data_IF_994193495049
#
_entry.id   IF_994193495049
#
_cell.length_a   1.000
_cell.length_b   1.000
_cell.length_c   1.000
_cell.angle_alpha   90.00
_cell.angle_beta   90.00
_cell.angle_gamma   90.00
#
_symmetry.space_group_name_H-M   'P 1'
#
loop_
_entity.id
_entity.type
_entity.pdbx_description
1 polymer ?
#
# COMPACT_ATOMS: atom_id res chain seq x y z
N UNK A 1 23.24 -25.35 -21.25
CA UNK A 1 22.11 -24.69 -20.75
C UNK A 1 20.79 -24.75 -21.89
N UNK A 2 19.78 -25.72 -22.10
CA UNK A 2 18.81 -26.04 -22.85
C UNK A 2 17.72 -24.73 -22.29
N UNK A 3 17.78 -23.72 -22.91
CA UNK A 3 16.84 -22.51 -22.42
C UNK A 3 15.18 -23.14 -23.07
N UNK A 4 14.60 -22.96 -23.04
CA UNK A 4 12.99 -23.71 -23.09
C UNK A 4 12.12 -22.41 -23.36
N UNK A 5 11.59 -22.46 -24.43
CA UNK A 5 10.45 -21.07 -24.79
C UNK A 5 9.43 -21.44 -23.89
N UNK A 6 9.42 -20.02 -23.55
CA UNK A 6 8.66 -20.01 -22.86
C UNK A 6 6.89 -20.05 -23.05
N UNK A 7 5.90 -20.41 -22.09
CA UNK A 7 4.79 -20.54 -22.54
C UNK A 7 4.06 -19.52 -22.88
N UNK A 8 2.70 -19.17 -23.76
CA UNK A 8 2.21 -18.41 -24.11
C UNK A 8 1.43 -17.94 -23.08
N UNK A 9 1.35 -16.59 -23.06
CA UNK A 9 -0.05 -16.21 -22.64
C UNK A 9 -0.90 -15.01 -22.56
N UNK A 10 -1.83 -15.23 -22.77
CA UNK A 10 -2.86 -13.60 -22.85
C UNK A 10 -2.46 -12.54 -21.16
N UNK A 11 -1.73 -11.23 -22.48
CA UNK A 11 -1.75 -10.33 -21.37
C UNK A 11 -3.23 -9.60 -21.14
N UNK A 12 -3.50 -9.20 -20.20
CA UNK A 12 -5.22 -8.41 -19.68
C UNK A 12 -4.43 -6.81 -19.90
N UNK A 13 -5.04 -6.29 -20.72
CA UNK A 13 -5.15 -4.78 -21.13
C UNK A 13 -6.29 -4.80 -21.34
N UNK A 14 -6.12 -3.13 -20.35
CA UNK A 14 -7.19 -2.19 -20.54
C UNK A 14 -7.87 -1.69 -21.41
N UNK A 15 -9.15 -2.42 -22.21
CA UNK A 15 -9.66 -1.38 -23.26
C UNK A 15 -9.64 0.08 -23.51
N UNK A 16 -8.85 0.35 -24.34
CA UNK A 16 -8.59 1.93 -24.59
C UNK A 16 -9.91 2.84 -24.83
N UNK A 17 -10.86 2.76 -25.62
CA UNK A 17 -11.82 3.02 -25.27
C UNK A 17 -12.86 3.13 -23.98
N UNK A 18 -12.61 1.77 -23.04
CA UNK A 18 -13.36 2.34 -21.66
C UNK A 18 -12.20 3.27 -21.10
N UNK A 19 -11.28 2.83 -21.16
CA UNK A 19 -9.84 4.04 -20.49
C UNK A 19 -10.47 5.56 -20.93
N UNK A 20 -11.05 6.01 -22.25
CA UNK A 20 -10.77 7.12 -22.24
C UNK A 20 -12.53 7.69 -21.99
N UNK A 21 -13.43 6.80 -21.83
CA UNK A 21 -14.67 7.17 -21.36
C UNK A 21 -14.68 7.41 -19.62
N UNK A 22 -13.88 6.57 -19.26
CA UNK A 22 -13.94 6.67 -17.91
C UNK A 22 -13.11 8.21 -17.12
N UNK A 23 -11.52 8.44 -17.55
CA UNK A 23 -10.88 9.25 -18.07
C UNK A 23 -11.31 10.95 -18.82
N UNK A 24 -12.05 10.43 -19.19
CA UNK A 24 -13.12 11.82 -19.99
C UNK A 24 -14.29 12.27 -19.16
N UNK A 25 -14.43 11.29 -18.29
CA UNK A 25 -15.92 11.51 -17.11
C UNK A 25 -15.28 12.17 -15.71
N UNK A 26 -13.98 11.77 -15.21
CA UNK A 26 -13.22 12.13 -14.21
C UNK A 26 -12.55 13.47 -14.89
N UNK A 27 -12.06 13.72 -15.83
CA UNK A 27 -11.03 14.85 -16.21
C UNK A 27 -9.86 14.49 -15.42
N UNK A 28 -8.61 15.70 -16.00
CA UNK A 28 -8.00 15.56 -15.09
C UNK A 28 -7.87 16.25 -13.89
N UNK A 29 -8.07 17.55 -14.00
CA UNK A 29 -8.66 18.50 -12.88
C UNK A 29 -9.06 17.86 -11.73
N UNK A 30 -10.23 17.31 -12.14
CA UNK A 30 -10.86 16.28 -10.72
C UNK A 30 -9.66 15.42 -10.47
N UNK A 31 -9.54 14.88 -11.21
CA UNK A 31 -8.15 13.49 -10.52
C UNK A 31 -7.06 13.94 -9.56
N UNK A 32 -6.37 15.03 -10.36
CA UNK A 32 -5.60 16.07 -9.33
C UNK A 32 -5.84 16.43 -8.04
N UNK A 33 -7.29 16.78 -8.22
CA UNK A 33 -7.71 17.48 -6.86
C UNK A 33 -7.71 16.01 -6.04
N UNK A 34 -8.34 15.25 -6.61
CA UNK A 34 -8.14 13.91 -5.39
C UNK A 34 -7.29 13.64 -4.93
N UNK A 35 -6.06 13.35 -5.49
CA UNK A 35 -4.86 12.53 -5.18
C UNK A 35 -4.05 13.57 -4.70
N UNK A 36 -4.57 15.36 -4.76
CA UNK A 36 -3.33 16.06 -3.86
C UNK A 36 -4.25 16.07 -2.68
N UNK A 37 -3.52 15.59 -1.56
CA UNK A 37 -4.21 15.83 0.12
C UNK A 37 -3.09 15.56 0.28
N UNK A 38 -2.51 15.95 1.73
CA UNK A 38 -2.08 16.00 3.15
C UNK A 38 -1.85 14.16 3.30
N UNK A 39 -3.31 14.38 4.08
CA UNK A 39 -3.29 12.97 4.50
C UNK A 39 -4.12 11.68 3.68
N UNK A 40 -3.83 10.43 4.22
CA UNK A 40 -3.96 9.82 3.11
C UNK A 40 -5.28 9.29 3.02
N UNK A 41 -6.07 9.20 4.39
CA UNK A 41 -7.35 8.60 4.64
C UNK A 41 -7.92 10.20 3.18
N UNK A 42 -8.00 11.15 3.62
CA UNK A 42 -8.73 12.17 2.80
C UNK A 42 -8.83 12.15 1.30
N UNK A 43 -7.27 11.87 0.51
CA UNK A 43 -6.96 10.85 -0.80
C UNK A 43 -7.76 10.01 -1.01
N UNK A 44 -8.04 9.21 0.01
CA UNK A 44 -8.25 7.96 -0.48
C UNK A 44 -10.16 8.08 -0.41
N UNK A 45 -10.38 8.65 0.52
CA UNK A 45 -12.24 9.00 0.73
C UNK A 45 -12.60 9.82 -0.75
N UNK A 46 -11.24 10.75 -1.18
CA UNK A 46 -11.56 11.15 -2.61
C UNK A 46 -11.73 10.35 -3.77
N UNK A 47 -10.68 9.28 -3.71
CA UNK A 47 -10.60 8.67 -4.93
C UNK A 47 -12.03 7.52 -4.88
N UNK A 48 -12.77 6.86 -3.45
CA UNK A 48 -13.33 6.52 -3.44
C UNK A 48 -15.01 6.83 -4.05
N UNK A 49 -14.98 8.24 -3.65
CA UNK A 49 -16.28 9.08 -4.16
C UNK A 49 -15.94 9.26 -5.47
N UNK A 50 -15.20 9.26 -6.00
CA UNK A 50 -14.75 8.95 -7.51
C UNK A 50 -15.56 7.75 -8.00
N UNK A 51 -14.83 6.69 -7.64
CA UNK A 51 -15.30 5.49 -8.23
C UNK A 51 -16.76 5.06 -8.32
N UNK A 52 -17.35 5.52 -6.99
CA UNK A 52 -18.67 5.37 -6.63
C UNK A 52 -19.32 5.87 -7.60
N UNK A 53 -19.23 7.40 -8.05
CA UNK A 53 -19.65 8.67 -8.87
C UNK A 53 -19.39 7.46 -10.57
N UNK A 54 -18.30 6.83 -10.90
CA UNK A 54 -17.91 6.49 -12.25
C UNK A 54 -19.15 5.31 -12.23
N UNK A 55 -18.75 4.31 -11.08
CA UNK A 55 -19.93 2.76 -11.05
C UNK A 55 -21.23 3.00 -11.48
N UNK A 56 -22.13 4.37 -10.46
CA UNK A 56 -23.31 4.72 -11.17
C UNK A 56 -23.33 4.91 -12.13
N UNK A 57 -22.60 6.06 -12.54
CA UNK A 57 -22.66 6.43 -14.19
C UNK A 57 -22.84 5.86 -15.46
N UNK A 58 -21.74 5.43 -15.14
CA UNK A 58 -21.36 4.45 -16.52
C UNK A 58 -21.00 2.81 -16.52
N UNK A 59 -21.40 2.36 -15.39
CA UNK A 59 -21.42 0.68 -15.45
C UNK A 59 -22.46 0.52 -17.27
N UNK A 60 -23.88 0.70 -17.22
CA UNK A 60 -24.46 0.20 -18.07
C UNK A 60 -23.80 0.53 -19.62
N UNK A 61 -22.74 1.81 -19.77
CA UNK A 61 -22.15 1.85 -21.10
C UNK A 61 -20.94 1.33 -21.38
N UNK A 62 -20.33 0.97 -19.73
CA UNK A 62 -19.21 0.16 -19.84
C UNK A 62 -19.73 -1.41 -19.93
N UNK A 63 -20.51 -2.43 -19.57
CA UNK A 63 -21.09 -3.20 -19.59
C UNK A 63 -21.27 -3.40 -21.50
N UNK A 64 -21.67 -2.55 -22.03
CA UNK A 64 -22.84 -2.22 -23.29
C UNK A 64 -20.93 -2.29 -23.79
N UNK A 65 -19.88 -2.02 -23.74
CA UNK A 65 -18.79 -1.90 -24.60
C UNK A 65 -17.70 -3.06 -24.15
N UNK A 66 -17.78 -3.36 -23.43
CA UNK A 66 -16.83 -4.75 -23.04
C UNK A 66 -17.52 -6.04 -22.62
N UNK A 67 -18.66 -6.30 -22.61
CA UNK A 67 -19.56 -7.38 -23.29
C UNK A 67 -20.19 -7.54 -20.99
N UNK A 68 -20.90 -8.31 -21.05
CA UNK A 68 -21.38 -9.38 -19.75
C UNK A 68 -21.16 -9.96 -18.78
N UNK A 69 -19.88 -10.55 -19.64
CA UNK A 69 -18.88 -11.47 -18.92
C UNK A 69 -17.97 -11.01 -18.08
N UNK A 70 -16.96 -9.66 -18.54
CA UNK A 70 -16.22 -8.62 -17.87
C UNK A 70 -16.64 -8.15 -16.55
N UNK A 71 -15.50 -8.26 -15.77
CA UNK A 71 -15.90 -7.60 -14.31
C UNK A 71 -16.13 -5.73 -14.67
N UNK A 72 -16.88 -5.46 -14.14
CA UNK A 72 -17.20 -4.28 -14.14
C UNK A 72 -16.45 -3.11 -13.53
N UNK A 73 -16.92 -3.53 -12.22
CA UNK A 73 -15.70 -2.82 -10.92
C UNK A 73 -15.03 -3.30 -11.01
N UNK A 74 -14.15 -4.45 -11.41
CA UNK A 74 -12.61 -4.70 -11.38
C UNK A 74 -11.91 -3.64 -12.55
N UNK A 75 -12.87 -3.84 -13.69
CA UNK A 75 -12.36 -2.43 -15.01
C UNK A 75 -11.95 -1.53 -14.14
N UNK A 76 -13.46 -0.72 -14.08
CA UNK A 76 -13.14 0.57 -13.44
C UNK A 76 -11.93 1.19 -12.32
N UNK A 77 -12.13 -0.03 -11.43
CA UNK A 77 -10.48 -0.09 -10.47
C UNK A 77 -9.67 0.12 -10.66
N UNK A 78 -9.17 -0.41 -12.22
CA UNK A 78 -8.16 -0.97 -12.95
C UNK A 78 -7.70 0.34 -13.54
N UNK A 79 -8.48 1.26 -14.47
CA UNK A 79 -8.57 2.10 -14.97
C UNK A 79 -8.50 3.74 -13.90
N UNK A 80 -9.16 3.74 -12.97
CA UNK A 80 -8.82 4.36 -11.84
C UNK A 80 -7.30 4.48 -11.50
N UNK A 81 -6.94 3.25 -10.99
CA UNK A 81 -5.75 3.27 -10.72
C UNK A 81 -4.72 3.48 -11.30
N UNK A 82 -4.81 3.05 -13.19
CA UNK A 82 -3.69 3.46 -14.09
C UNK A 82 -3.60 5.07 -14.05
N UNK A 83 -5.27 5.70 -14.07
CA UNK A 83 -5.33 7.20 -14.34
C UNK A 83 -4.55 8.03 -13.07
N UNK A 84 -5.02 7.49 -12.02
CA UNK A 84 -4.16 8.27 -10.73
C UNK A 84 -2.84 8.26 -10.96
N UNK A 85 -2.20 6.90 -10.96
CA UNK A 85 -0.92 6.60 -11.30
C UNK A 85 0.12 7.67 -11.99
N UNK A 86 -1.07 7.93 -13.46
CA UNK A 86 -0.22 8.83 -14.57
C UNK A 86 -0.59 10.20 -14.29
N UNK A 87 -1.84 10.50 -13.14
CA UNK A 87 -1.88 11.71 -12.98
C UNK A 87 -0.93 12.35 -11.88
N UNK A 88 -0.40 11.43 -10.90
CA UNK A 88 0.59 11.49 -9.99
C UNK A 88 1.94 11.99 -10.45
N UNK A 89 2.43 11.21 -11.33
CA UNK A 89 3.63 10.79 -11.92
C UNK A 89 3.80 12.33 -12.68
N UNK A 90 2.36 13.14 -13.50
CA UNK A 90 3.02 14.26 -14.01
C UNK A 90 2.85 15.27 -12.88
N UNK A 91 1.88 15.45 -12.05
CA UNK A 91 2.06 15.93 -11.30
C UNK A 91 3.53 16.37 -10.33
N UNK A 92 3.65 14.99 -10.13
CA UNK A 92 5.76 14.80 -9.91
C UNK A 92 6.27 15.91 -10.56
N UNK A 93 6.48 15.29 -11.86
CA UNK A 93 7.34 16.02 -12.78
C UNK A 93 6.95 17.66 -13.17
N UNK A 94 5.95 17.96 -13.05
CA UNK A 94 5.59 19.29 -13.76
C UNK A 94 5.86 20.13 -12.66
N UNK A 95 5.20 20.18 -11.41
CA UNK A 95 5.06 20.80 -9.98
C UNK A 95 6.54 21.01 -9.02
N UNK A 96 7.29 19.47 -9.36
CA UNK A 96 8.28 19.08 -8.54
C UNK A 96 7.38 18.61 -6.80
N UNK A 97 6.45 18.49 -6.73
CA UNK A 97 5.94 18.22 -5.33
C UNK A 97 5.42 16.86 -5.79
N UNK A 98 5.15 16.42 -4.31
CA UNK A 98 4.46 15.21 -4.05
C UNK A 98 3.22 15.02 -3.57
N UNK A 99 2.25 13.98 -3.55
CA UNK A 99 0.78 14.13 -3.83
C UNK A 99 0.16 14.68 -2.04
N UNK A 100 1.35 14.66 -0.94
CA UNK A 100 0.99 14.92 0.12
C UNK A 100 1.78 16.79 0.19
N UNK A 101 1.79 17.19 -0.92
CA UNK A 101 2.55 18.30 -0.70
C UNK A 101 4.15 19.06 -0.19
N UNK A 102 4.82 17.60 -0.22
CA UNK A 102 6.44 17.93 -0.07
C UNK A 102 6.72 18.04 -1.24
N UNK A 103 8.67 18.62 -1.00
CA UNK A 103 9.29 18.42 -2.35
C UNK A 103 9.44 17.20 -2.39
N UNK A 104 10.88 17.35 -3.43
CA UNK A 104 11.04 15.86 -4.51
C UNK A 104 12.19 15.64 -3.01
N UNK A 105 12.46 16.03 -2.48
CA UNK A 105 14.01 15.83 -1.53
C UNK A 105 13.36 16.10 -0.05
N UNK A 106 12.28 16.29 0.04
CA UNK A 106 11.49 16.66 1.55
C UNK A 106 11.36 15.02 1.80
N UNK A 107 12.09 14.72 2.96
CA UNK A 107 11.57 13.56 4.23
C UNK A 107 10.36 13.98 5.47
N UNK A 108 9.69 12.98 5.59
CA UNK A 108 8.90 13.27 6.64
C UNK A 108 9.09 13.80 7.75
N UNK A 109 9.02 14.21 8.69
CA UNK A 109 8.92 14.54 9.97
C UNK A 109 9.88 13.11 10.57
N UNK A 110 10.59 13.25 11.38
CA UNK A 110 11.04 11.98 12.37
C UNK A 110 11.11 12.53 13.69
N UNK A 111 10.97 11.56 14.34
CA UNK A 111 11.09 11.79 15.83
C UNK A 111 11.06 10.09 16.65
N UNK A 112 12.15 10.26 17.25
CA UNK A 112 12.11 8.98 18.20
C UNK A 112 12.60 9.10 19.73
N UNK A 113 11.68 8.52 20.63
CA UNK A 113 11.59 8.48 21.99
C UNK A 113 12.05 7.10 22.57
N UNK A 114 12.91 7.07 23.38
CA UNK A 114 13.02 6.02 24.26
C UNK A 114 12.68 5.94 25.43
N UNK A 115 13.04 4.49 26.20
CA UNK A 115 12.51 4.54 27.16
C UNK A 115 10.90 4.76 27.73
N UNK A 116 10.16 4.33 26.56
CA UNK A 116 8.65 4.82 27.02
C UNK A 116 7.75 3.84 27.90
N UNK A 117 8.36 2.46 28.06
CA UNK A 117 8.20 1.35 28.99
C UNK A 117 8.63 1.81 29.91
N UNK A 118 8.44 1.34 31.28
CA UNK A 118 9.25 1.53 32.92
C UNK A 118 9.46 -0.18 32.84
N UNK A 119 8.85 -1.21 32.53
CA UNK A 119 8.97 -2.52 33.16
C UNK A 119 10.13 -3.46 32.19
N UNK A 120 10.31 -3.07 31.06
CA UNK A 120 11.05 -3.89 29.56
C UNK A 120 12.18 -3.58 29.96
N UNK A 121 13.33 -4.15 29.27
CA UNK A 121 14.57 -4.09 29.14
C UNK A 121 14.99 -2.90 28.56
N UNK A 122 14.09 -2.59 27.49
CA UNK A 122 14.15 -1.31 26.71
C UNK A 122 13.19 -1.30 25.52
N UNK A 123 12.77 -0.19 25.53
CA UNK A 123 11.85 0.42 24.22
C UNK A 123 12.00 1.81 23.49
N UNK A 124 11.34 1.97 22.40
CA UNK A 124 11.78 3.15 21.59
C UNK A 124 10.52 3.64 21.37
N UNK A 125 9.93 4.48 21.14
CA UNK A 125 8.67 4.91 19.87
C UNK A 125 9.34 5.66 18.52
N UNK A 126 9.41 5.15 17.50
CA UNK A 126 9.90 5.98 16.29
C UNK A 126 8.58 6.32 16.11
N UNK A 127 8.73 7.54 15.24
CA UNK A 127 7.50 8.22 14.35
C UNK A 127 8.01 8.85 12.98
N UNK A 128 7.33 8.60 12.02
CA UNK A 128 7.79 9.15 10.72
C UNK A 128 6.25 9.56 9.94
N UNK A 129 6.09 10.47 10.07
CA UNK A 129 4.47 11.40 9.46
C UNK A 129 3.66 10.68 10.67
N UNK A 130 3.17 9.81 9.95
CA UNK A 130 1.71 9.36 10.52
C UNK A 130 1.73 7.93 10.87
N UNK A 131 3.23 7.50 10.63
CA UNK A 131 3.22 6.04 10.60
C UNK A 131 4.19 5.64 12.46
N UNK A 132 3.63 5.43 13.26
CA UNK A 132 4.77 5.10 14.28
C UNK A 132 4.83 3.29 14.39
N UNK A 133 6.18 3.35 15.15
CA UNK A 133 6.85 1.59 15.58
C UNK A 133 7.10 1.80 16.92
N UNK A 134 6.44 0.89 17.78
CA UNK A 134 6.78 0.65 19.18
C UNK A 134 7.42 -0.71 19.32
N UNK A 135 8.94 -0.32 19.83
CA UNK A 135 10.18 -1.83 19.31
C UNK A 135 10.06 -1.64 21.06
N UNK A 136 10.21 -3.35 21.50
CA UNK A 136 10.39 -3.62 23.03
C UNK A 136 11.07 -4.46 22.59
N UNK A 137 12.06 -4.45 23.89
CA UNK A 137 13.32 -5.19 23.91
C UNK A 137 13.55 -5.93 25.22
N UNK A 138 13.51 -7.36 25.12
CA UNK A 138 13.48 -8.27 26.23
C UNK A 138 15.27 -9.16 25.86
N UNK A 139 15.57 -8.81 27.11
CA UNK A 139 17.07 -9.33 27.14
C UNK A 139 16.70 -10.75 28.19
N UNK A 140 17.33 -11.86 27.69
CA UNK A 140 17.66 -13.13 28.34
C UNK A 140 18.75 -13.74 28.55
N UNK A 141 18.83 -15.09 29.16
CA UNK A 141 19.66 -15.88 29.41
C UNK A 141 20.84 -16.55 28.41
N UNK A 142 21.74 -16.51 27.98
CA UNK A 142 22.10 -17.33 26.89
C UNK A 142 21.19 -19.01 26.51
N UNK A 143 21.46 -19.67 28.00
CA UNK A 143 20.04 -20.65 27.63
C UNK A 143 18.89 -21.08 27.31
N UNK A 144 18.16 -19.69 27.40
CA UNK A 144 17.10 -19.11 26.62
C UNK A 144 16.56 -19.08 25.43
N UNK A 145 18.00 -18.83 24.33
CA UNK A 145 18.31 -19.05 23.03
C UNK A 145 17.17 -20.05 22.51
N UNK A 146 16.46 -19.94 21.05
CA UNK A 146 16.21 -21.06 20.64
C UNK A 146 16.68 -22.17 20.05
N UNK A 147 16.06 -23.43 20.25
CA UNK A 147 16.88 -24.21 19.96
C UNK A 147 16.34 -24.98 18.87
N UNK A 148 17.25 -24.44 17.07
CA UNK A 148 16.81 -25.25 16.37
C UNK A 148 17.01 -26.19 15.60
N UNK A 149 15.65 -27.31 15.43
CA UNK A 149 16.07 -28.95 14.68
C UNK A 149 15.06 -28.70 13.91
N UNK A 150 15.98 -28.68 12.87
CA UNK A 150 15.41 -28.12 11.22
C UNK A 150 16.89 -29.40 10.78
N UNK A 151 16.44 -29.38 8.94
CA UNK A 151 17.51 -30.23 8.11
C UNK A 151 18.79 -29.94 7.88
N UNK A 152 19.13 -28.51 8.52
CA UNK A 152 20.23 -27.84 8.49
C UNK A 152 21.25 -27.89 9.54
N UNK A 153 21.73 -28.53 9.68
CA UNK A 153 23.04 -29.20 10.61
C UNK A 153 23.90 -27.97 11.11
N UNK A 154 24.22 -27.00 10.41
CA UNK A 154 24.90 -25.74 10.39
C UNK A 154 24.20 -24.80 11.51
N UNK A 155 23.30 -24.29 11.32
CA UNK A 155 22.55 -23.55 13.01
C UNK A 155 21.68 -24.28 13.62
N UNK A 156 22.38 -24.43 15.23
CA UNK A 156 21.81 -25.25 16.06
C UNK A 156 20.83 -24.39 17.13
N UNK A 157 20.79 -22.88 16.83
CA UNK A 157 20.43 -22.57 17.70
C UNK A 157 20.51 -20.87 16.81
N UNK A 158 18.87 -20.42 17.48
CA UNK A 158 18.81 -18.66 16.91
C UNK A 158 19.05 -17.89 18.47
N UNK A 159 19.84 -16.88 18.75
CA UNK A 159 19.89 -16.10 19.87
C UNK A 159 19.57 -14.88 19.92
N UNK A 160 18.99 -13.95 18.55
CA UNK A 160 18.50 -13.03 17.71
C UNK A 160 16.76 -13.20 17.33
N UNK A 161 15.86 -12.69 18.21
CA UNK A 161 14.77 -13.15 17.71
C UNK A 161 14.28 -11.83 17.31
N UNK A 162 13.37 -11.04 16.30
CA UNK A 162 12.68 -9.68 15.61
C UNK A 162 11.30 -10.62 15.24
N UNK A 163 10.10 -9.76 16.24
CA UNK A 163 9.23 -10.15 15.92
C UNK A 163 8.16 -9.15 15.32
N UNK A 164 7.60 -9.15 14.00
CA UNK A 164 6.82 -7.59 13.95
C UNK A 164 5.45 -7.95 14.40
N UNK A 165 4.80 -7.21 15.25
CA UNK A 165 3.68 -7.26 14.81
C UNK A 165 2.40 -6.24 13.84
N UNK A 166 1.93 -6.64 13.12
CA UNK A 166 1.31 -5.37 12.54
C UNK A 166 -0.22 -5.68 13.03
N UNK A 167 -1.22 -5.24 13.93
CA UNK A 167 -2.35 -5.38 14.52
C UNK A 167 -3.31 -4.68 13.36
N UNK A 168 -4.45 -4.89 13.66
CA UNK A 168 -5.45 -3.92 12.25
C UNK A 168 -5.83 -2.83 12.80
N UNK A 169 -5.34 -2.48 13.92
CA UNK A 169 -5.79 -1.04 14.63
C UNK A 169 -4.43 0.06 13.36
N UNK A 170 -3.72 -0.34 13.61
CA UNK A 170 -2.58 -0.06 12.47
C UNK A 170 -3.21 0.45 10.99
N UNK A 171 -3.74 -0.27 10.60
CA UNK A 171 -4.82 0.42 9.31
C UNK A 171 -6.53 0.82 9.42
N UNK A 172 -7.27 1.02 10.94
CA UNK A 172 -8.39 1.36 11.24
C UNK A 172 -9.21 -0.17 10.91
N UNK A 173 -8.50 -1.13 11.38
CA UNK A 173 -9.51 -2.06 11.02
C UNK A 173 -9.45 -2.56 12.20
N UNK A 174 -10.88 -3.59 12.66
CA UNK A 174 -11.48 -4.11 14.40
C UNK A 174 -11.59 -5.68 13.43
N UNK A 175 -10.02 -5.65 13.74
CA UNK A 175 -9.65 -7.61 13.78
C UNK A 175 -9.17 -8.27 14.50
N UNK A 176 -9.26 -9.67 14.89
CA UNK A 176 -8.44 -10.21 15.98
C UNK A 176 -6.80 -10.53 15.60
N UNK A 177 -5.83 -10.08 16.58
CA UNK A 177 -4.58 -10.26 15.87
C UNK A 177 -3.93 -11.74 16.29
N UNK A 178 -3.51 -12.14 15.31
CA UNK A 178 -3.03 -13.82 15.44
C UNK A 178 -1.59 -14.22 15.49
N UNK A 179 -1.20 -13.93 16.40
CA UNK A 179 0.70 -13.97 16.70
C UNK A 179 0.77 -13.20 15.88
N UNK A 180 2.37 -13.20 15.65
CA UNK A 180 3.56 -12.17 15.53
C UNK A 180 3.75 -12.63 14.04
N UNK A 181 3.70 -11.72 12.75
CA UNK A 181 4.30 -12.03 11.49
C UNK A 181 5.32 -12.28 10.99
#
# INVERSE_FOLDING_TARGET
KEGKEKAPYTEYVIPEDAYQLVTGFITDARMEDAVFAELKQDRDAKIKALTEEVTETLTEQLTAMVGEETDIDALIGDIIYKFQKMTVRRMILRDHKRPDGRGIEEIRKLSAEVDVLPRVHGSALFSRGQTQALTVTTLGAISEGQRLDGLDTNETGKRYIHHYNFPGFSVGEAKTSRGPG
#
